data_IF_748105431693
#
_entry.id   IF_748105431693
#
_cell.length_a   1.000
_cell.length_b   1.000
_cell.length_c   1.000
_cell.angle_alpha   90.00
_cell.angle_beta   90.00
_cell.angle_gamma   90.00
#
_symmetry.space_group_name_H-M   'P 1'
#
loop_
_entity.id
_entity.type
_entity.pdbx_description
1 polymer ?
#
# COMPACT_ATOMS: atom_id res chain seq x y z
N UNK A 1 6.98 46.20 -12.22
CA UNK A 1 5.85 45.94 -11.52
C UNK A 1 5.98 44.61 -12.09
N UNK A 2 6.30 43.18 -11.72
CA UNK A 2 5.61 41.65 -12.07
C UNK A 2 4.94 41.67 -11.25
N UNK A 3 3.98 41.26 -10.89
CA UNK A 3 2.53 40.58 -10.23
C UNK A 3 2.64 38.85 -10.09
N UNK A 4 3.45 38.51 -9.33
CA UNK A 4 3.45 37.21 -8.86
C UNK A 4 2.29 36.69 -9.18
N UNK A 5 1.31 36.02 -10.13
CA UNK A 5 -0.16 35.05 -9.70
C UNK A 5 1.08 33.70 -9.30
N UNK A 6 0.20 33.92 -7.94
CA UNK A 6 -0.41 32.18 -6.97
C UNK A 6 -1.53 31.96 -7.69
N UNK A 7 -0.93 30.68 -8.05
CA UNK A 7 -2.40 29.55 -8.42
C UNK A 7 -2.66 29.21 -6.88
N UNK A 8 -3.53 29.51 -6.47
CA UNK A 8 -4.42 29.17 -5.31
C UNK A 8 -5.42 27.72 -5.16
N UNK A 9 -4.45 27.06 -4.48
CA UNK A 9 -5.09 25.25 -4.50
C UNK A 9 -6.62 25.18 -3.66
N UNK A 10 -7.39 25.70 -3.74
CA UNK A 10 -8.79 25.38 -3.35
C UNK A 10 -8.88 24.38 -2.44
N UNK A 11 -8.83 24.38 -0.79
CA UNK A 11 -9.07 23.16 0.00
C UNK A 11 -11.26 23.62 0.04
N UNK A 12 -12.12 21.99 -0.37
CA UNK A 12 -13.12 21.69 0.14
C UNK A 12 -12.72 21.88 1.51
N UNK A 13 -13.76 22.64 1.86
CA UNK A 13 -13.82 22.51 3.11
C UNK A 13 -15.20 21.80 3.30
N UNK A 14 -15.38 20.94 4.29
CA UNK A 14 -16.04 19.83 4.58
C UNK A 14 -17.25 20.47 6.06
N UNK A 15 -18.53 21.13 5.82
CA UNK A 15 -19.86 21.25 6.96
C UNK A 15 -19.77 19.72 7.74
N UNK A 16 -19.68 20.22 9.36
CA UNK A 16 -19.86 18.96 10.22
C UNK A 16 -21.38 19.01 10.41
N UNK A 17 -22.16 17.78 10.30
CA UNK A 17 -23.26 17.32 10.99
C UNK A 17 -23.26 16.49 12.02
N UNK A 18 -24.19 17.14 13.12
CA UNK A 18 -24.12 16.61 14.52
C UNK A 18 -24.45 15.28 14.94
N UNK A 19 -24.51 14.94 16.64
CA UNK A 19 -24.27 13.91 16.96
C UNK A 19 -25.35 12.89 16.83
N UNK A 20 -24.91 10.98 16.00
CA UNK A 20 -25.97 10.22 16.72
C UNK A 20 -25.14 8.86 17.48
N UNK A 21 -25.58 8.36 18.27
CA UNK A 21 -25.37 7.87 19.37
C UNK A 21 -24.52 6.25 19.10
N UNK A 22 -23.51 6.23 19.99
CA UNK A 22 -22.41 5.09 19.60
C UNK A 22 -23.40 3.92 20.09
N UNK A 23 -22.96 2.50 18.96
CA UNK A 23 -22.71 1.43 19.18
C UNK A 23 -21.87 0.52 20.41
N UNK A 24 -22.05 -1.06 20.59
CA UNK A 24 -20.98 -1.68 20.82
C UNK A 24 -19.63 -2.25 19.82
N UNK A 25 -18.63 -2.24 20.57
CA UNK A 25 -17.57 -3.18 19.85
C UNK A 25 -18.36 -4.41 19.35
N UNK A 26 -18.29 -4.65 18.10
CA UNK A 26 -18.75 -6.04 17.45
C UNK A 26 -17.82 -7.09 17.31
N UNK A 27 -18.14 -8.33 17.91
CA UNK A 27 -17.23 -9.66 18.02
C UNK A 27 -17.14 -9.73 16.52
N UNK A 28 -16.21 -10.92 16.53
CA UNK A 28 -16.16 -11.65 14.97
C UNK A 28 -16.90 -11.95 14.54
N UNK A 29 -17.70 -11.65 13.20
CA UNK A 29 -18.72 -12.31 12.85
C UNK A 29 -20.28 -11.45 12.97
N UNK A 30 -20.34 -10.27 13.54
CA UNK A 30 -21.68 -9.77 13.74
C UNK A 30 -21.68 -8.43 12.77
N UNK A 31 -20.72 -8.37 12.05
CA UNK A 31 -20.47 -6.92 11.08
C UNK A 31 -21.30 -7.03 9.61
N UNK A 32 -22.07 -6.45 8.47
CA UNK A 32 -22.99 -6.56 7.59
C UNK A 32 -21.95 -7.57 6.29
N UNK A 33 -23.18 -7.68 5.59
CA UNK A 33 -22.60 -8.48 4.59
C UNK A 33 -21.74 -6.98 3.27
N UNK A 34 -21.11 -7.96 2.70
CA UNK A 34 -20.95 -6.63 1.43
C UNK A 34 -22.00 -6.27 0.36
N UNK A 35 -23.10 -7.39 0.46
CA UNK A 35 -24.68 -6.97 -0.30
C UNK A 35 -25.05 -5.69 0.71
N UNK A 36 -24.60 -5.38 1.78
CA UNK A 36 -25.56 -4.20 2.75
C UNK A 36 -24.87 -2.86 3.10
N UNK A 37 -25.47 -1.64 2.11
CA UNK A 37 -24.96 0.05 2.61
C UNK A 37 -24.49 -0.55 4.04
N UNK A 38 -23.04 -0.05 4.24
CA UNK A 38 -22.34 0.41 5.39
C UNK A 38 -23.53 1.43 6.01
N UNK A 39 -23.35 1.47 7.23
CA UNK A 39 -23.79 3.03 7.56
C UNK A 39 -21.92 3.41 8.05
N UNK A 40 -21.54 2.78 8.41
CA UNK A 40 -19.91 3.13 8.90
C UNK A 40 -19.28 2.46 8.33
N UNK A 41 -18.13 2.85 8.20
CA UNK A 41 -16.44 2.19 7.73
C UNK A 41 -16.32 1.24 9.02
N UNK A 42 -16.38 1.54 10.07
CA UNK A 42 -16.45 0.56 11.40
C UNK A 42 -16.90 -0.81 11.32
N UNK A 43 -18.17 -1.11 10.33
CA UNK A 43 -18.94 -1.90 10.18
C UNK A 43 -18.57 -2.80 9.36
N UNK A 44 -17.43 -2.85 8.58
CA UNK A 44 -16.88 -3.79 7.89
C UNK A 44 -16.62 -4.91 8.11
N UNK A 45 -16.90 -6.10 7.72
CA UNK A 45 -17.11 -7.57 7.60
C UNK A 45 -15.89 -8.16 7.37
N UNK A 46 -15.59 -8.77 9.28
CA UNK A 46 -13.90 -9.41 8.67
C UNK A 46 -14.35 -10.74 9.22
N UNK A 47 -13.73 -11.70 8.84
CA UNK A 47 -13.66 -13.35 9.38
C UNK A 47 -12.41 -13.96 8.65
N UNK A 48 -12.27 -15.32 10.06
CA UNK A 48 -10.57 -15.64 9.52
C UNK A 48 -11.32 -16.84 8.33
N UNK A 49 -12.54 -17.06 8.66
CA UNK A 49 -13.56 -18.59 7.60
C UNK A 49 -14.05 -17.62 6.13
N UNK A 50 -12.77 -18.10 4.90
CA UNK A 50 -13.38 -17.69 3.68
C UNK A 50 -14.64 -17.78 2.91
N UNK A 51 -15.41 -18.40 3.83
CA UNK A 51 -16.42 -19.35 3.13
C UNK A 51 -17.84 -18.34 4.18
N UNK A 52 -17.23 -17.50 5.16
CA UNK A 52 -18.13 -16.60 5.21
C UNK A 52 -18.39 -15.56 4.33
N UNK A 53 -17.69 -15.25 3.38
CA UNK A 53 -17.71 -13.72 2.50
C UNK A 53 -18.52 -14.32 1.39
N UNK A 54 -19.29 -13.50 0.98
CA UNK A 54 -20.03 -13.46 -0.41
C UNK A 54 -19.00 -13.85 -1.46
N UNK A 55 -19.57 -14.13 -2.47
CA UNK A 55 -18.97 -14.57 -3.68
C UNK A 55 -18.69 -13.35 -4.41
N UNK A 56 -17.40 -12.94 -4.86
CA UNK A 56 -17.14 -11.49 -5.72
C UNK A 56 -17.70 -11.36 -6.86
N UNK A 57 -18.22 -10.35 -6.88
CA UNK A 57 -18.91 -9.81 -8.37
C UNK A 57 -18.10 -9.04 -9.51
N UNK A 58 -17.05 -8.03 -8.54
CA UNK A 58 -16.29 -7.00 -8.95
C UNK A 58 -16.77 -5.53 -9.05
N UNK A 59 -18.34 -5.70 -8.31
CA UNK A 59 -19.45 -4.53 -7.95
C UNK A 59 -19.93 -3.89 -6.86
N UNK A 60 -19.11 -4.95 -5.74
CA UNK A 60 -18.79 -4.72 -4.07
C UNK A 60 -17.44 -3.18 -4.23
N UNK A 61 -18.24 -2.47 -3.08
CA UNK A 61 -17.09 -1.09 -2.39
C UNK A 61 -16.02 -1.33 -2.29
N UNK A 62 -15.40 -2.54 -1.98
CA UNK A 62 -13.99 -2.70 -1.83
C UNK A 62 -13.45 -3.57 -3.04
N UNK A 63 -13.94 -4.04 -4.10
CA UNK A 63 -13.55 -4.62 -5.17
C UNK A 63 -13.67 -3.96 -6.38
N UNK A 64 -14.68 -2.94 -6.52
CA UNK A 64 -14.71 -2.29 -8.11
C UNK A 64 -14.31 -2.02 -8.57
N UNK A 65 -12.76 -1.80 -8.36
CA UNK A 65 -11.46 -1.03 -9.12
C UNK A 65 -10.78 -2.62 -9.55
N UNK A 66 -10.57 -3.81 -8.70
CA UNK A 66 -9.88 -4.58 -8.61
C UNK A 66 -10.56 -5.56 -9.78
N UNK A 67 -9.55 -5.61 -10.70
CA UNK A 67 -9.83 -6.96 -12.08
C UNK A 67 -9.89 -7.99 -11.72
N UNK A 68 -10.26 -8.51 -10.97
CA UNK A 68 -11.00 -9.58 -10.71
C UNK A 68 -10.60 -11.14 -11.56
N UNK A 69 -10.39 -10.81 -12.91
CA UNK A 69 -9.77 -11.86 -13.67
C UNK A 69 -8.51 -12.25 -13.56
N UNK A 70 -7.60 -11.26 -13.22
CA UNK A 70 -6.41 -11.44 -12.87
C UNK A 70 -5.78 -12.05 -11.72
N UNK A 71 -6.69 -12.44 -10.68
CA UNK A 71 -6.25 -12.54 -9.30
C UNK A 71 -5.94 -13.71 -9.06
N UNK A 72 -5.87 -14.48 -10.37
CA UNK A 72 -5.54 -16.14 -10.24
C UNK A 72 -6.12 -17.45 -9.30
N UNK A 73 -7.42 -16.86 -9.06
CA UNK A 73 -8.08 -17.29 -7.88
C UNK A 73 -7.20 -17.29 -6.40
N UNK A 74 -6.75 -16.21 -6.05
CA UNK A 74 -6.92 -15.80 -4.68
C UNK A 74 -7.98 -15.50 -3.91
N UNK A 75 -9.05 -15.00 -4.46
CA UNK A 75 -10.19 -14.47 -3.91
C UNK A 75 -11.29 -15.84 -3.90
N UNK A 76 -11.36 -16.96 -4.83
CA UNK A 76 -12.45 -17.40 -4.71
C UNK A 76 -12.00 -18.74 -4.44
N UNK A 77 -10.93 -19.15 -3.71
CA UNK A 77 -10.08 -20.50 -3.51
C UNK A 77 -10.19 -21.02 -4.32
N UNK A 78 -10.46 -20.78 -5.66
CA UNK A 78 -9.59 -21.94 -6.60
C UNK A 78 -7.95 -21.96 -6.46
N UNK A 79 -7.12 -20.86 -6.48
CA UNK A 79 -5.96 -21.51 -5.98
C UNK A 79 -5.18 -22.01 -4.89
N UNK A 80 -5.92 -22.20 -3.85
CA UNK A 80 -6.53 -23.25 -2.65
C UNK A 80 -6.37 -24.37 -3.10
N UNK A 81 -7.49 -24.69 -3.84
CA UNK A 81 -7.96 -25.65 -4.06
C UNK A 81 -7.11 -26.99 -5.03
N UNK A 82 -6.74 -26.20 -6.17
CA UNK A 82 -6.36 -26.55 -7.41
C UNK A 82 -4.85 -25.63 -8.19
N UNK A 83 -4.66 -24.63 -7.21
CA UNK A 83 -3.43 -24.03 -7.72
C UNK A 83 -1.65 -25.00 -7.51
N UNK A 84 -1.08 -25.40 -8.28
CA UNK A 84 0.03 -25.67 -7.86
C UNK A 84 0.94 -24.83 -6.80
N UNK A 85 1.35 -25.56 -5.82
CA UNK A 85 2.14 -24.53 -4.71
C UNK A 85 3.19 -24.42 -4.86
N UNK A 86 3.98 -23.03 -5.12
CA UNK A 86 4.87 -22.84 -5.08
C UNK A 86 5.47 -22.58 -4.02
N UNK A 87 6.84 -22.75 -4.27
CA UNK A 87 8.33 -22.92 -3.14
C UNK A 87 8.78 -21.26 -2.90
N UNK A 88 8.46 -20.67 -1.95
CA UNK A 88 9.21 -19.32 -1.16
C UNK A 88 10.32 -20.01 -0.75
N UNK A 89 11.56 -18.68 -1.01
CA UNK A 89 12.70 -18.49 -0.46
C UNK A 89 13.01 -17.88 0.37
N UNK A 90 12.73 -17.68 1.88
CA UNK A 90 12.67 -16.82 3.05
C UNK A 90 14.26 -16.71 2.96
N UNK A 91 14.74 -15.71 3.45
CA UNK A 91 16.16 -15.46 4.31
C UNK A 91 15.72 -14.39 5.31
N UNK A 92 16.26 -14.65 6.34
CA UNK A 92 16.17 -13.69 7.88
C UNK A 92 17.34 -13.38 7.96
N UNK A 93 17.25 -11.77 8.02
CA UNK A 93 18.90 -11.38 8.63
C UNK A 93 17.98 -10.72 9.77
N UNK A 94 19.03 -10.83 11.49
CA UNK A 94 18.06 -10.91 12.39
C UNK A 94 19.52 -10.66 13.43
N UNK A 95 19.22 -9.41 13.54
CA UNK A 95 19.94 -8.48 14.78
C UNK A 95 20.18 -9.39 16.37
N UNK A 96 21.17 -9.29 16.96
CA UNK A 96 21.58 -9.97 18.24
C UNK A 96 20.49 -10.00 18.94
N UNK A 97 19.82 -10.91 19.71
CA UNK A 97 18.96 -10.86 20.82
C UNK A 97 16.84 -10.77 19.94
N UNK A 98 16.75 -10.46 18.50
CA UNK A 98 15.68 -10.76 17.69
C UNK A 98 15.51 -12.59 17.48
N UNK A 99 14.63 -12.93 17.56
CA UNK A 99 14.35 -14.12 17.43
C UNK A 99 13.33 -14.46 16.82
N UNK A 100 13.21 -15.21 15.46
CA UNK A 100 12.02 -15.92 14.71
C UNK A 100 11.75 -17.48 14.70
N UNK A 101 10.45 -17.33 14.81
CA UNK A 101 9.85 -19.13 15.25
C UNK A 101 8.61 -19.21 14.59
N UNK A 102 8.40 -20.54 14.16
CA UNK A 102 7.20 -20.79 13.25
C UNK A 102 6.43 -21.31 14.89
N UNK A 103 4.81 -20.48 14.45
CA UNK A 103 4.25 -20.69 15.66
C UNK A 103 2.15 -21.48 14.84
N UNK A 104 1.56 -22.14 15.47
CA UNK A 104 0.26 -22.76 15.11
C UNK A 104 -0.43 -21.10 15.16
N UNK A 105 -2.19 -21.16 15.01
CA UNK A 105 -2.78 -20.35 14.72
C UNK A 105 -3.72 -19.90 16.15
N UNK A 106 -2.91 -20.93 17.10
CA UNK A 106 -3.71 -20.85 18.46
C UNK A 106 -2.72 -19.97 19.68
N UNK A 107 -1.66 -19.56 18.79
CA UNK A 107 -0.16 -18.70 19.31
C UNK A 107 -1.45 -17.14 19.88
N UNK A 108 -1.22 -16.47 20.70
CA UNK A 108 -1.80 -15.68 20.89
C UNK A 108 -1.33 -13.78 20.41
N UNK A 109 -0.27 -14.21 19.75
CA UNK A 109 0.17 -13.25 18.66
C UNK A 109 -0.45 -13.07 17.36
N UNK A 110 -0.66 -14.26 16.99
CA UNK A 110 -1.50 -14.67 15.55
C UNK A 110 -3.32 -13.78 15.21
N UNK A 111 -3.55 -13.35 14.79
CA UNK A 111 -4.43 -12.50 14.88
C UNK A 111 -4.91 -11.47 15.44
N UNK A 112 -4.21 -11.14 16.30
CA UNK A 112 -4.24 -9.82 17.55
C UNK A 112 -3.79 -8.63 16.55
N UNK A 113 -3.21 -8.32 16.14
CA UNK A 113 -3.33 -7.12 15.04
C UNK A 113 -4.44 -7.02 14.35
N UNK A 114 -4.92 -7.58 13.46
CA UNK A 114 -6.21 -7.75 12.71
C UNK A 114 -6.86 -9.21 12.38
N UNK A 115 -8.34 -8.82 11.94
CA UNK A 115 -9.17 -10.04 11.17
C UNK A 115 -9.00 -9.89 9.67
N UNK A 116 -8.65 -10.94 9.26
CA UNK A 116 -9.15 -11.10 7.76
C UNK A 116 -10.48 -9.63 7.74
N UNK A 117 -10.23 -8.65 6.89
CA UNK A 117 -11.23 -7.87 6.01
C UNK A 117 -11.54 -8.17 4.13
N UNK A 118 -10.98 -9.03 3.46
CA UNK A 118 -11.31 -9.69 2.54
C UNK A 118 -11.09 -11.07 2.41
N UNK A 119 -11.65 -11.42 1.47
CA UNK A 119 -11.94 -13.55 1.24
C UNK A 119 -10.16 -13.71 0.89
N UNK A 120 -9.37 -12.74 0.08
CA UNK A 120 -8.11 -13.11 -0.26
C UNK A 120 -7.04 -13.08 1.02
N UNK A 121 -7.20 -12.43 1.94
CA UNK A 121 -6.70 -12.27 3.38
C UNK A 121 -7.10 -13.59 4.36
N UNK A 122 -8.53 -13.76 4.22
CA UNK A 122 -9.50 -15.03 4.82
C UNK A 122 -8.47 -16.62 4.46
N UNK A 123 -8.17 -16.47 3.26
CA UNK A 123 -7.46 -17.47 2.25
C UNK A 123 -5.92 -17.88 2.53
N UNK A 124 -5.10 -16.27 2.98
CA UNK A 124 -3.86 -16.39 3.20
C UNK A 124 -3.87 -16.68 4.97
N UNK A 125 -5.05 -16.32 5.78
CA UNK A 125 -4.73 -17.43 6.77
C UNK A 125 -5.15 -18.36 7.09
N UNK A 126 -6.19 -19.07 6.55
CA UNK A 126 -6.47 -20.42 6.29
C UNK A 126 -5.42 -21.31 5.66
N UNK A 127 -4.53 -20.87 4.46
CA UNK A 127 -3.74 -21.72 3.80
C UNK A 127 -2.26 -21.75 4.35
N UNK A 128 -2.25 -20.93 5.22
CA UNK A 128 -1.05 -20.71 6.02
C UNK A 128 -0.99 -21.13 7.49
N UNK A 129 -0.64 -22.54 7.68
CA UNK A 129 -0.94 -23.31 8.34
C UNK A 129 -0.50 -22.75 9.65
N UNK A 130 1.33 -21.84 9.74
CA UNK A 130 1.81 -21.80 10.53
C UNK A 130 2.16 -20.34 10.61
N UNK A 131 2.26 -19.16 11.34
CA UNK A 131 3.11 -17.38 11.31
C UNK A 131 4.45 -17.75 11.74
N UNK A 132 4.84 -17.61 10.78
CA UNK A 132 6.33 -17.00 11.15
C UNK A 132 6.32 -15.67 12.22
N UNK A 133 6.52 -15.80 13.56
CA UNK A 133 7.03 -14.71 14.40
C UNK A 133 8.14 -14.65 14.48
N UNK A 134 8.38 -12.98 14.37
CA UNK A 134 10.04 -12.45 14.93
C UNK A 134 9.89 -11.30 15.82
N UNK A 135 10.39 -11.78 17.21
CA UNK A 135 10.21 -10.37 18.35
C UNK A 135 11.78 -9.96 18.59
N UNK A 136 11.23 -8.65 18.54
CA UNK A 136 12.32 -8.19 19.26
C UNK A 136 12.10 -7.82 20.47
N UNK A 137 13.22 -7.98 21.14
CA UNK A 137 12.80 -7.78 23.18
C UNK A 137 12.43 -6.90 23.65
N UNK A 138 11.86 -6.47 24.38
CA UNK A 138 11.94 -5.52 25.82
C UNK A 138 12.89 -4.93 25.97
N UNK A 139 12.81 -3.54 25.54
CA UNK A 139 13.80 -2.44 25.83
C UNK A 139 15.05 -2.06 25.25
N UNK A 140 14.76 -3.12 23.79
CA UNK A 140 16.19 -3.25 23.08
C UNK A 140 15.79 -2.25 21.71
N UNK A 141 17.41 -1.29 21.69
CA UNK A 141 17.05 -0.86 20.26
C UNK A 141 18.29 -1.66 19.60
N UNK A 142 17.81 -1.42 18.05
CA UNK A 142 18.13 -2.36 17.24
C UNK A 142 19.04 -1.14 16.66
N UNK A 143 20.25 -1.17 16.16
CA UNK A 143 21.72 -0.35 15.25
C UNK A 143 21.14 -1.09 13.85
N UNK A 144 20.89 -2.11 13.94
CA UNK A 144 20.55 -3.08 12.28
C UNK A 144 19.48 -3.13 12.02
N UNK A 145 18.60 -3.29 10.79
CA UNK A 145 17.46 -3.60 10.25
C UNK A 145 17.19 -5.07 10.49
N UNK A 146 16.17 -5.51 11.50
CA UNK A 146 15.39 -6.69 10.67
C UNK A 146 15.37 -6.50 9.43
N UNK A 147 16.30 -8.06 8.92
CA UNK A 147 15.70 -7.80 7.39
C UNK A 147 14.60 -9.59 6.93
N UNK A 148 13.76 -9.31 6.61
CA UNK A 148 12.91 -10.63 5.66
C UNK A 148 12.44 -9.94 4.25
N UNK A 149 13.84 -11.13 3.20
CA UNK A 149 13.59 -11.58 2.05
C UNK A 149 13.09 -12.46 1.62
N UNK A 150 11.84 -12.32 0.78
CA UNK A 150 10.74 -12.95 0.25
C UNK A 150 11.31 -13.02 -0.89
N UNK A 151 11.48 -14.55 -1.81
CA UNK A 151 11.68 -14.70 -2.80
C UNK A 151 10.75 -15.78 -3.62
N UNK A 152 9.80 -15.38 -4.40
CA UNK A 152 8.67 -16.31 -5.27
C UNK A 152 9.48 -16.92 -6.23
N UNK A 153 8.94 -18.45 -6.09
CA UNK A 153 9.55 -19.29 -7.50
C UNK A 153 8.61 -20.26 -8.01
N UNK A 154 7.50 -19.05 -8.04
CA UNK A 154 6.24 -19.26 -9.07
C UNK A 154 5.26 -20.26 -8.98
N UNK A 155 4.25 -20.40 -9.17
CA UNK A 155 3.43 -21.38 -8.52
C UNK A 155 2.09 -20.14 -7.33
N UNK A 156 1.67 -20.76 -6.54
CA UNK A 156 0.72 -20.41 -5.22
C UNK A 156 1.11 -20.15 -3.95
N UNK A 157 1.45 -18.99 -3.57
CA UNK A 157 1.85 -19.13 -1.74
C UNK A 157 1.20 -18.59 -1.71
N UNK A 158 0.74 -18.75 0.13
CA UNK A 158 0.06 -18.21 1.18
C UNK A 158 1.25 -17.79 2.31
N UNK A 159 1.09 -16.87 3.10
CA UNK A 159 1.85 -16.48 4.14
C UNK A 159 1.25 -15.77 5.53
N UNK A 160 1.94 -15.64 6.71
CA UNK A 160 1.52 -14.88 8.03
C UNK A 160 2.38 -14.97 8.78
N UNK A 161 2.60 -13.36 8.79
CA UNK A 161 4.42 -12.95 9.39
C UNK A 161 3.55 -12.08 10.41
N UNK A 162 4.33 -12.22 11.51
CA UNK A 162 3.85 -11.38 12.60
C UNK A 162 5.50 -10.91 13.24
N UNK A 163 5.65 -9.64 13.05
CA UNK A 163 6.80 -8.81 13.75
C UNK A 163 6.25 -8.23 15.79
N UNK A 164 6.72 -8.58 16.39
CA UNK A 164 6.14 -8.19 17.40
C UNK A 164 7.59 -7.14 18.37
N UNK A 165 6.83 -6.16 17.99
CA UNK A 165 8.38 -5.26 18.96
C UNK A 165 7.54 -5.20 19.99
N UNK A 166 8.60 -5.60 20.96
CA UNK A 166 8.12 -5.59 22.82
C UNK A 166 8.27 -4.63 23.06
N UNK A 167 7.58 -3.75 24.11
CA UNK A 167 7.62 -2.41 25.21
C UNK A 167 9.09 -2.09 25.03
N UNK A 168 8.64 -0.37 24.44
CA UNK A 168 10.26 0.18 24.96
C UNK A 168 10.80 -0.45 23.71
N UNK A 169 11.30 -0.66 23.16
CA UNK A 169 11.84 -1.54 21.63
C UNK A 169 12.19 -0.39 21.08
N UNK A 170 13.04 -0.49 20.17
CA UNK A 170 13.42 0.23 18.23
C UNK A 170 13.90 0.09 17.70
N UNK A 171 13.06 -0.26 16.81
CA UNK A 171 13.20 -1.50 15.47
C UNK A 171 13.35 -0.86 14.05
N UNK A 172 14.22 -1.08 13.20
CA UNK A 172 13.52 -1.09 11.78
C UNK A 172 13.08 -2.18 11.26
N UNK A 173 12.46 -2.63 10.20
CA UNK A 173 11.94 -4.33 9.66
C UNK A 173 11.72 -3.59 8.04
N UNK A 174 12.95 -4.37 7.33
CA UNK A 174 12.68 -4.03 6.07
C UNK A 174 12.33 -5.97 5.58
N UNK A 175 10.85 -5.59 4.85
CA UNK A 175 10.39 -7.05 4.32
C UNK A 175 10.50 -6.34 2.87
N UNK A 176 11.45 -7.27 2.02
CA UNK A 176 11.73 -7.42 0.58
C UNK A 176 10.47 -8.38 0.11
N UNK A 177 10.07 -8.18 -1.16
CA UNK A 177 9.54 -9.55 -1.94
C UNK A 177 9.90 -9.22 -3.38
N UNK A 178 10.64 -10.58 -3.95
CA UNK A 178 10.65 -10.43 -5.42
C UNK A 178 10.36 -11.29 -6.06
N UNK A 179 10.66 -11.80 -7.34
CA UNK A 179 10.45 -13.02 -7.93
C UNK A 179 8.80 -12.80 -8.52
N UNK A 180 8.27 -14.10 -8.91
CA UNK A 180 7.28 -14.78 -9.77
C UNK A 180 6.13 -15.71 -8.97
N UNK A 181 4.69 -15.69 -9.78
CA UNK A 181 3.80 -16.42 -8.87
C UNK A 181 2.61 -16.04 -8.31
N UNK A 182 1.78 -16.54 -7.82
CA UNK A 182 0.82 -15.79 -7.28
C UNK A 182 0.42 -15.99 -5.82
N UNK A 183 0.26 -15.13 -4.75
CA UNK A 183 0.55 -14.66 -3.84
C UNK A 183 -0.47 -14.53 -2.44
N UNK A 184 -1.07 -14.63 -2.10
CA UNK A 184 -1.51 -13.70 -0.57
C UNK A 184 -0.88 -13.86 0.68
N UNK A 185 -1.00 -12.88 1.46
CA UNK A 185 -0.31 -12.79 2.75
C UNK A 185 -0.96 -12.00 3.81
N UNK A 186 -0.80 -12.06 5.04
CA UNK A 186 -0.93 -11.57 6.20
C UNK A 186 0.48 -11.12 7.00
N UNK A 187 0.43 -10.00 7.04
CA UNK A 187 1.26 -9.12 7.93
C UNK A 187 1.33 -8.34 8.89
N UNK A 188 1.22 -9.40 10.38
CA UNK A 188 1.17 -8.10 11.25
C UNK A 188 2.58 -7.42 11.85
N UNK A 189 2.39 -6.44 12.41
CA UNK A 189 3.03 -5.65 13.31
C UNK A 189 2.39 -5.21 14.31
N UNK A 190 2.94 -5.54 15.87
CA UNK A 190 2.31 -5.35 17.23
C UNK A 190 3.67 -4.52 17.39
N UNK A 191 3.11 -3.34 18.18
CA UNK A 191 4.32 -2.10 18.69
C UNK A 191 3.79 -2.27 20.05
N UNK A 192 4.52 -2.68 21.16
CA UNK A 192 4.21 -2.58 22.65
C UNK A 192 4.19 -0.87 22.88
N UNK A 193 3.73 -0.63 23.92
CA UNK A 193 3.26 0.38 24.92
C UNK A 193 4.99 1.27 24.89
N UNK A 194 5.14 2.60 24.26
CA UNK A 194 6.63 3.10 24.21
C UNK A 194 7.84 3.03 23.56
N UNK A 195 7.25 1.67 22.84
CA UNK A 195 8.35 1.09 21.63
C UNK A 195 7.75 2.07 20.35
N UNK A 196 8.97 2.05 19.32
CA UNK A 196 9.61 2.59 17.69
C UNK A 196 9.69 1.44 16.72
N UNK A 197 8.33 1.40 15.91
CA UNK A 197 8.71 0.04 14.93
C UNK A 197 8.72 1.13 13.99
N UNK A 198 9.49 0.79 12.87
CA UNK A 198 9.20 0.82 11.21
C UNK A 198 9.42 -0.07 10.27
N UNK A 199 8.50 -0.48 9.97
CA UNK A 199 8.18 -1.16 8.92
C UNK A 199 7.79 -0.82 7.60
N UNK A 200 9.16 -1.33 6.81
CA UNK A 200 9.36 -1.12 5.38
C UNK A 200 9.37 -2.31 4.46
N UNK A 201 7.85 -2.29 3.67
CA UNK A 201 7.70 -3.37 2.31
C UNK A 201 8.04 -3.43 1.29
N UNK A 202 8.44 -3.99 0.53
CA UNK A 202 8.85 -3.16 -0.79
C UNK A 202 8.56 -4.26 -1.60
N UNK A 203 7.47 -4.17 -2.51
CA UNK A 203 6.78 -4.70 -3.64
C UNK A 203 7.54 -4.76 -5.10
N UNK A 204 8.85 -5.86 -4.97
CA UNK A 204 9.88 -5.47 -6.59
C UNK A 204 9.34 -7.08 -7.32
N UNK A 205 8.11 -7.35 -7.23
CA UNK A 205 7.84 -8.50 -7.67
C UNK A 205 8.14 -8.75 -9.22
N UNK A 206 8.42 -9.91 -10.43
CA UNK A 206 8.18 -10.08 -11.49
C UNK A 206 7.10 -9.64 -11.97
N UNK A 207 7.20 -9.02 -13.33
CA UNK A 207 6.21 -7.86 -14.29
C UNK A 207 4.86 -9.13 -14.50
N UNK A 208 4.78 -10.63 -14.10
CA UNK A 208 3.93 -11.98 -13.49
C UNK A 208 3.39 -11.92 -12.83
N UNK A 209 4.14 -11.27 -12.08
CA UNK A 209 3.33 -11.54 -10.35
C UNK A 209 1.85 -11.27 -10.03
N UNK A 210 1.00 -11.68 -9.02
CA UNK A 210 0.10 -11.54 -8.32
C UNK A 210 0.21 -11.34 -7.09
N UNK A 211 -0.12 -10.22 -6.18
CA UNK A 211 0.16 -10.35 -5.02
C UNK A 211 -0.78 -9.46 -3.67
N UNK A 212 -1.56 -9.85 -3.25
CA UNK A 212 -2.58 -9.44 -2.45
C UNK A 212 -2.18 -9.72 -0.75
N UNK A 213 -2.07 -8.54 0.07
CA UNK A 213 -1.90 -9.10 1.25
C UNK A 213 -2.21 -7.68 2.06
N UNK A 214 -2.90 -8.44 3.52
CA UNK A 214 -3.25 -7.46 4.39
C UNK A 214 -2.23 -6.76 5.35
N UNK A 215 -2.16 -5.80 5.72
CA UNK A 215 -0.83 -5.61 6.57
C UNK A 215 -1.62 -5.07 7.82
N UNK A 216 -1.66 -5.32 9.29
CA UNK A 216 -2.72 -5.36 10.08
C UNK A 216 -1.18 -4.25 11.01
N UNK A 217 -1.56 -3.65 11.42
CA UNK A 217 -0.48 -2.78 12.47
C UNK A 217 -1.47 -2.53 14.20
N UNK A 218 -0.60 -2.70 15.59
CA UNK A 218 -1.70 -2.75 16.15
C UNK A 218 -0.87 -1.77 17.44
N UNK A 219 -0.64 -0.42 17.37
CA UNK A 219 -0.07 0.70 18.02
C UNK A 219 -0.34 0.54 19.83
N UNK A 220 0.12 0.25 20.25
CA UNK A 220 0.37 0.47 21.93
C UNK A 220 0.27 2.04 22.35
N UNK A 221 0.31 1.81 24.03
CA UNK A 221 0.13 3.26 24.55
C UNK A 221 1.72 4.32 24.38
N UNK A 222 1.20 5.26 23.98
CA UNK A 222 2.45 6.00 23.49
C UNK A 222 3.51 5.49 22.62
N UNK A 223 2.85 4.56 21.85
CA UNK A 223 4.27 4.26 20.67
C UNK A 223 4.09 4.78 19.18
N UNK A 224 5.20 4.73 18.79
CA UNK A 224 5.10 5.20 17.35
C UNK A 224 5.56 4.77 16.46
N UNK A 225 4.62 4.70 15.41
CA UNK A 225 5.14 3.53 14.07
C UNK A 225 5.11 4.48 12.83
N UNK A 226 6.20 4.03 12.07
CA UNK A 226 6.46 4.35 10.81
C UNK A 226 6.18 2.64 9.95
N UNK A 227 4.93 3.06 8.56
CA UNK A 227 4.51 1.76 7.97
C UNK A 227 5.30 2.25 6.31
N UNK A 228 5.62 1.83 5.71
CA UNK A 228 6.48 2.25 4.64
C UNK A 228 6.20 1.19 3.16
N UNK A 229 5.03 1.62 2.39
CA UNK A 229 4.85 0.67 1.15
C UNK A 229 5.37 1.05 -0.01
N UNK A 230 5.97 0.11 -0.50
CA UNK A 230 7.02 0.73 -2.14
C UNK A 230 6.54 -0.75 -2.68
N UNK A 231 5.73 0.21 -3.88
CA UNK A 231 5.57 -0.92 -5.06
C UNK A 231 5.94 -0.42 -6.49
N UNK A 232 6.87 -1.55 -7.00
CA UNK A 232 7.47 -1.22 -8.59
C UNK A 232 7.36 -2.27 -9.33
N UNK A 233 7.15 -4.11 -8.58
CA UNK A 233 6.93 -4.85 -9.76
C UNK A 233 5.62 -5.21 -9.77
N UNK A 234 5.28 -6.49 -10.32
CA UNK A 234 3.79 -7.40 -10.30
C UNK A 234 3.14 -7.21 -11.41
N UNK A 235 2.25 -7.65 -11.67
CA UNK A 235 0.99 -7.40 -12.71
C UNK A 235 -0.05 -7.08 -12.03
N UNK A 236 0.15 -7.61 -10.74
CA UNK A 236 -1.38 -6.85 -9.90
C UNK A 236 -0.31 -7.59 -8.36
N UNK A 237 -0.59 -5.93 -7.82
CA UNK A 237 -0.54 -5.88 -6.19
C UNK A 237 -1.69 -5.17 -5.61
N UNK A 238 -2.20 -5.52 -4.59
CA UNK A 238 -3.32 -5.58 -3.47
C UNK A 238 -2.79 -5.21 -2.20
N UNK A 239 -2.66 -4.45 -1.58
CA UNK A 239 -2.33 -4.28 -0.32
C UNK A 239 -3.28 -3.45 0.42
N UNK A 240 -3.70 -3.73 1.76
CA UNK A 240 -4.48 -3.24 2.39
C UNK A 240 -3.94 -3.29 4.06
N UNK A 241 -3.00 -1.96 3.78
CA UNK A 241 -2.78 -1.67 5.11
C UNK A 241 -3.43 -0.88 6.32
N UNK A 242 -3.71 -1.66 7.30
CA UNK A 242 -4.83 -0.82 8.21
C UNK A 242 -3.86 -0.85 9.70
N UNK A 243 -4.65 0.25 10.41
CA UNK A 243 -4.00 0.74 11.70
C UNK A 243 -4.81 0.91 12.60
N UNK A 244 -5.06 0.01 14.37
CA UNK A 244 -5.17 0.29 15.35
C UNK A 244 -4.77 1.00 16.35
N UNK A 245 -5.49 1.48 17.04
CA UNK A 245 -4.87 2.01 18.32
C UNK A 245 -4.89 1.21 19.65
N UNK A 246 -4.57 0.37 20.50
CA UNK A 246 -4.82 -0.42 21.41
C UNK A 246 -5.01 0.50 22.95
N UNK A 247 -4.14 1.66 23.00
CA UNK A 247 -4.10 2.49 24.27
C UNK A 247 -3.75 3.88 23.59
N UNK A 248 -4.11 4.95 23.91
CA UNK A 248 -4.02 6.41 24.10
C UNK A 248 -2.36 6.54 23.63
N UNK A 249 -2.32 8.08 23.25
CA UNK A 249 -1.03 8.14 22.55
C UNK A 249 -0.12 8.26 21.27
N UNK A 250 -1.13 6.98 21.08
CA UNK A 250 0.02 6.25 19.55
C UNK A 250 -0.23 7.34 18.36
N UNK A 251 1.11 7.11 17.72
CA UNK A 251 1.71 7.88 16.65
C UNK A 251 1.54 6.93 15.73
N UNK A 252 1.01 7.45 14.45
CA UNK A 252 1.06 6.37 13.08
C UNK A 252 1.56 7.28 12.07
N UNK A 253 2.91 7.13 11.41
CA UNK A 253 2.89 7.84 10.16
C UNK A 253 3.40 6.69 8.76
N UNK A 254 2.25 6.71 7.88
CA UNK A 254 2.00 5.88 6.70
C UNK A 254 2.32 6.40 5.65
N UNK A 255 3.44 6.00 5.15
CA UNK A 255 4.12 6.38 3.80
C UNK A 255 3.83 5.30 2.51
N UNK A 256 4.03 6.12 0.77
CA UNK A 256 3.24 5.02 0.33
C UNK A 256 4.12 5.62 -1.40
N UNK A 257 4.64 5.24 -1.53
CA UNK A 257 5.01 5.24 -2.86
C UNK A 257 5.12 3.81 -4.11
N UNK A 258 4.41 4.41 -5.20
CA UNK A 258 4.29 3.34 -6.46
C UNK A 258 4.51 4.30 -7.24
N UNK A 259 4.93 2.98 -8.40
CA UNK A 259 5.04 2.97 -9.71
C UNK A 259 4.60 2.63 -10.62
N UNK A 260 3.73 2.48 -11.48
CA UNK A 260 2.53 1.69 -12.25
C UNK A 260 3.18 2.14 -13.82
N UNK A 261 3.82 0.32 -14.41
CA UNK A 261 4.00 0.47 -16.11
C UNK A 261 3.13 0.30 -16.27
N UNK A 262 2.97 0.06 -17.98
CA UNK A 262 2.31 -0.61 -19.13
C UNK A 262 1.50 -2.09 -18.35
N UNK A 263 0.24 -1.84 -18.45
CA UNK A 263 -0.72 -2.71 -17.86
C UNK A 263 -0.65 -3.40 -16.54
N UNK A 264 0.23 -2.29 -15.67
CA UNK A 264 0.26 -3.08 -14.56
C UNK A 264 -1.04 -2.09 -13.53
N UNK A 265 -1.56 -3.28 -12.64
CA UNK A 265 -2.60 -2.67 -11.55
C UNK A 265 -2.07 -2.72 -10.25
N UNK A 266 -2.06 -1.84 -9.87
CA UNK A 266 -1.38 -1.13 -8.04
C UNK A 266 -2.38 -0.77 -7.39
N UNK A 267 -2.97 -1.31 -6.29
CA UNK A 267 -3.54 -0.91 -5.21
C UNK A 267 -3.41 -0.67 -3.91
N UNK A 268 -3.71 0.06 -3.52
CA UNK A 268 -3.40 0.76 -2.16
C UNK A 268 -4.93 0.95 -1.30
N UNK A 269 -5.13 0.17 -0.42
CA UNK A 269 -6.55 0.31 0.69
C UNK A 269 -6.53 0.70 1.96
N UNK A 270 -5.78 1.62 2.25
CA UNK A 270 -5.81 1.86 3.87
C UNK A 270 -6.76 2.22 4.81
N UNK A 271 -6.86 1.44 5.94
CA UNK A 271 -8.08 2.31 6.90
C UNK A 271 -6.78 2.07 8.09
N UNK A 272 -7.55 3.49 8.93
CA UNK A 272 -6.76 3.71 10.33
C UNK A 272 -7.72 4.19 10.73
N UNK A 273 -8.16 3.37 12.15
CA UNK A 273 -9.02 3.35 13.22
C UNK A 273 -8.62 4.04 14.10
N UNK A 274 -9.22 4.93 14.49
CA UNK A 274 -9.07 5.69 15.53
C UNK A 274 -10.03 5.76 16.82
N UNK A 275 -9.85 4.20 17.86
CA UNK A 275 -10.80 4.43 18.90
C UNK A 275 -10.90 4.35 19.67
N UNK A 276 -9.35 5.24 20.26
CA UNK A 276 -9.25 5.24 21.70
C UNK A 276 -8.75 6.90 21.71
N UNK A 277 -8.07 8.08 22.70
CA UNK A 277 -8.46 9.22 22.96
C UNK A 277 -6.60 9.53 22.43
N UNK A 278 -6.42 10.82 22.07
CA UNK A 278 -5.20 11.47 21.92
C UNK A 278 -4.09 10.73 20.27
N UNK A 279 -5.29 10.07 19.78
CA UNK A 279 -3.89 9.50 18.68
C UNK A 279 -3.75 10.37 17.69
N UNK A 280 -2.67 9.56 16.70
CA UNK A 280 -2.24 10.90 15.51
C UNK A 280 -1.88 10.03 14.88
N UNK A 281 -2.46 10.60 13.23
CA UNK A 281 -2.16 9.65 12.19
C UNK A 281 -1.77 10.82 10.91
N UNK A 282 -0.59 10.03 9.54
CA UNK A 282 0.20 11.12 9.11
C UNK A 282 0.07 10.09 8.00
N UNK A 283 -0.55 10.34 6.91
CA UNK A 283 -0.69 9.34 5.80
C UNK A 283 -0.36 9.91 4.65
N UNK A 284 0.84 9.73 3.88
CA UNK A 284 0.75 10.11 2.37
C UNK A 284 1.69 9.32 1.63
N UNK A 285 0.60 9.36 0.37
CA UNK A 285 0.82 8.32 -0.37
C UNK A 285 1.33 8.90 -1.78
N UNK A 286 2.09 8.49 -2.60
CA UNK A 286 2.73 9.05 -4.28
C UNK A 286 2.87 8.56 -5.37
N UNK A 287 1.83 8.45 -5.82
CA UNK A 287 2.08 7.67 -7.17
C UNK A 287 2.63 8.12 -8.45
N UNK A 288 3.43 7.39 -9.48
CA UNK A 288 3.62 7.76 -10.87
C UNK A 288 3.02 6.85 -11.56
N UNK A 289 2.53 7.12 -12.69
CA UNK A 289 1.89 6.19 -13.67
C UNK A 289 2.67 6.78 -15.36
N UNK A 290 3.25 5.36 -16.09
CA UNK A 290 3.59 5.31 -17.57
C UNK A 290 2.52 4.31 -18.21
N UNK A 291 2.47 4.09 -19.60
CA UNK A 291 2.41 3.02 -20.23
C UNK A 291 1.00 3.64 -20.67
N UNK A 292 0.66 2.14 -21.83
CA UNK A 292 -0.85 2.28 -21.90
C UNK A 292 -1.62 1.10 -20.46
N UNK A 293 -2.69 1.31 -20.22
CA UNK A 293 -3.31 0.90 -19.48
C UNK A 293 -2.45 0.19 -18.07
N UNK A 294 -1.53 1.15 -17.86
CA UNK A 294 -1.26 1.52 -16.38
C UNK A 294 -2.50 2.04 -15.89
N UNK A 295 -2.32 1.34 -14.41
CA UNK A 295 -3.83 1.37 -13.42
C UNK A 295 -3.23 1.63 -11.50
N UNK A 296 -3.55 2.76 -11.15
CA UNK A 296 -3.36 2.64 -9.96
C UNK A 296 -4.91 3.42 -9.14
N UNK A 297 -4.82 2.51 -7.75
CA UNK A 297 -5.97 2.88 -7.00
C UNK A 297 -4.96 3.10 -5.87
N UNK A 298 -6.34 3.96 -5.14
CA UNK A 298 -5.64 4.22 -3.92
C UNK A 298 -7.11 5.22 -2.70
N UNK A 299 -7.27 4.31 -2.30
CA UNK A 299 -8.46 4.46 -1.18
C UNK A 299 -7.85 4.68 0.25
N UNK A 300 -8.34 5.75 0.74
CA UNK A 300 -7.93 6.13 2.35
C UNK A 300 -9.04 6.23 3.08
N UNK A 301 -9.24 5.68 3.81
CA UNK A 301 -10.59 5.43 4.95
C UNK A 301 -10.15 5.91 6.46
N UNK A 302 -10.18 6.97 6.98
CA UNK A 302 -10.14 7.30 8.39
C UNK A 302 -10.97 7.34 9.16
N UNK A 303 -11.52 6.29 9.42
CA UNK A 303 -12.38 6.52 11.28
C UNK A 303 -12.32 7.09 12.55
N UNK A 304 -12.86 8.61 12.48
CA UNK A 304 -12.53 8.64 14.33
C UNK A 304 -13.74 7.90 15.07
N UNK A 305 -13.78 7.66 15.95
CA UNK A 305 -14.69 7.08 16.52
C UNK A 305 -15.24 7.91 17.85
N UNK A 306 -16.32 7.72 18.16
CA UNK A 306 -16.61 8.77 19.05
C UNK A 306 -15.97 8.35 20.78
N UNK A 307 -15.42 7.94 20.81
CA UNK A 307 -14.25 7.62 21.98
C UNK A 307 -12.55 8.35 21.62
N UNK A 308 -12.71 9.11 20.77
CA UNK A 308 -11.75 9.01 20.52
C UNK A 308 -11.32 10.46 20.17
N UNK A 309 -11.20 11.64 21.13
CA UNK A 309 -11.27 12.71 21.84
C UNK A 309 -9.70 13.14 21.53
N UNK A 310 -9.22 13.96 20.67
CA UNK A 310 -8.20 14.82 20.50
C UNK A 310 -7.11 14.33 19.34
N UNK A 311 -7.86 13.24 18.70
CA UNK A 311 -7.51 13.30 17.87
C UNK A 311 -7.10 13.64 16.70
N UNK A 312 -5.67 13.55 16.02
CA UNK A 312 -5.22 14.62 15.07
C UNK A 312 -4.61 13.56 13.34
N UNK A 313 -5.15 13.80 12.88
CA UNK A 313 -5.34 12.97 11.45
C UNK A 313 -5.10 13.89 9.99
N UNK A 314 -4.27 13.66 9.45
CA UNK A 314 -4.68 14.03 8.13
C UNK A 314 -3.79 13.04 6.91
N UNK A 315 -4.86 12.48 5.59
CA UNK A 315 -4.05 12.16 4.70
C UNK A 315 -3.74 12.92 3.42
N UNK A 316 -2.52 12.45 2.64
CA UNK A 316 -2.74 12.83 1.43
C UNK A 316 -2.47 12.24 0.17
N UNK A 317 -2.87 12.15 -0.83
CA UNK A 317 -2.50 11.25 -2.01
C UNK A 317 -2.26 12.47 -2.83
N UNK A 318 -0.94 11.85 -3.89
CA UNK A 318 -0.64 13.03 -4.83
C UNK A 318 -0.15 11.55 -6.33
N UNK A 319 -0.75 12.04 -7.29
CA UNK A 319 -0.79 11.46 -8.57
C UNK A 319 0.23 12.03 -9.52
N UNK A 320 1.02 11.38 -10.03
CA UNK A 320 1.44 11.98 -11.55
C UNK A 320 1.54 11.24 -12.70
N UNK A 321 0.88 11.57 -14.04
CA UNK A 321 0.41 10.84 -14.95
C UNK A 321 1.46 10.96 -15.89
N UNK A 322 2.30 10.05 -16.59
CA UNK A 322 3.35 10.87 -17.57
C UNK A 322 3.27 10.92 -18.64
N UNK A 323 2.35 9.82 -19.11
CA UNK A 323 1.89 9.10 -20.64
C UNK A 323 0.00 9.36 -20.75
N UNK A 324 -0.09 9.53 -21.88
CA UNK A 324 -1.85 9.10 -22.39
C UNK A 324 -1.91 7.54 -22.19
N UNK A 325 -3.30 7.01 -21.78
CA UNK A 325 -3.61 5.96 -21.38
C UNK A 325 -3.63 5.45 -19.73
N UNK A 326 -2.65 5.81 -19.08
CA UNK A 326 -2.37 5.37 -17.79
C UNK A 326 -3.60 6.06 -16.88
N UNK A 327 -4.60 5.64 -15.72
CA UNK A 327 -5.28 5.74 -14.86
C UNK A 327 -4.81 6.06 -13.33
N UNK A 328 -5.27 6.69 -12.45
CA UNK A 328 -5.16 6.87 -11.40
C UNK A 328 -6.78 7.20 -10.40
N UNK A 329 -6.89 6.49 -9.99
CA UNK A 329 -8.00 6.65 -8.77
C UNK A 329 -7.78 7.12 -7.39
N UNK A 330 -8.09 7.83 -6.96
CA UNK A 330 -8.12 8.58 -5.62
C UNK A 330 -9.22 8.50 -4.91
N UNK A 331 -9.36 7.90 -3.58
CA UNK A 331 -10.70 7.72 -2.64
C UNK A 331 -10.53 7.84 -1.64
N UNK A 332 -10.21 9.55 -1.16
CA UNK A 332 -10.01 10.04 0.38
C UNK A 332 -11.81 9.57 1.26
N UNK A 333 -11.87 9.04 1.82
CA UNK A 333 -12.65 9.24 3.17
C UNK A 333 -12.52 9.20 4.28
N UNK A 334 -13.27 10.15 5.08
CA UNK A 334 -13.13 10.84 6.29
C UNK A 334 -14.63 10.89 7.20
N UNK A 335 -14.79 9.64 7.97
CA UNK A 335 -15.47 9.91 9.22
C UNK A 335 -15.42 9.87 10.26
N UNK A 336 -16.34 10.93 11.05
CA UNK A 336 -15.80 11.84 12.26
C UNK A 336 -17.23 11.16 13.30
N UNK A 337 -17.19 10.34 14.46
CA UNK A 337 -18.23 10.60 15.27
C UNK A 337 -17.90 11.41 16.74
N UNK A 338 -16.83 12.41 16.46
CA UNK A 338 -16.42 13.14 18.06
C UNK A 338 -16.26 14.56 17.47
N UNK A 339 -16.62 15.45 17.87
CA UNK A 339 -16.07 17.10 17.66
C UNK A 339 -15.23 17.55 18.08
N UNK A 340 -14.42 16.73 19.32
CA UNK A 340 -13.37 17.08 20.06
C UNK A 340 -12.23 16.26 19.64
N UNK A 341 -11.94 17.00 18.49
CA UNK A 341 -10.48 16.58 17.83
C UNK A 341 -9.59 17.97 17.67
N UNK A 342 -8.74 17.35 17.80
CA UNK A 342 -7.24 18.65 17.46
C UNK A 342 -7.51 18.70 15.57
N UNK A 343 -7.35 18.01 15.16
CA UNK A 343 -7.98 18.29 13.61
C UNK A 343 -7.66 16.71 12.86
N UNK A 344 -8.84 16.76 11.57
CA UNK A 344 -9.23 16.10 10.51
C UNK A 344 -9.10 16.65 8.97
N UNK A 345 -8.51 15.71 8.24
CA UNK A 345 -8.15 16.24 6.94
C UNK A 345 -7.96 15.33 5.86
N UNK A 346 -8.11 15.51 4.49
CA UNK A 346 -7.76 14.72 3.35
C UNK A 346 -7.51 16.02 2.48
N UNK A 347 -6.30 15.51 1.57
CA UNK A 347 -6.00 16.42 0.14
C UNK A 347 -5.64 14.70 -0.90
N UNK A 348 -6.63 14.88 -2.19
CA UNK A 348 -6.01 14.06 -3.63
C UNK A 348 -5.61 15.38 -4.09
N UNK A 349 -4.87 14.13 -5.33
CA UNK A 349 -4.52 15.40 -6.43
C UNK A 349 -3.76 14.51 -7.35
N UNK A 350 -4.57 14.57 -8.77
CA UNK A 350 -3.58 13.75 -9.73
C UNK A 350 -3.56 14.64 -10.80
N UNK A 351 -1.89 14.94 -10.99
CA UNK A 351 -1.53 15.92 -12.16
C UNK A 351 -1.17 15.27 -13.71
N UNK A 352 -1.49 15.51 -14.52
CA UNK A 352 -0.19 15.44 -15.74
C UNK A 352 1.10 16.09 -15.68
N UNK A 353 2.01 15.42 -16.04
CA UNK A 353 3.53 15.88 -16.56
C UNK A 353 2.90 17.08 -17.11
N UNK A 354 3.55 18.43 -16.89
CA UNK A 354 3.21 19.51 -17.37
C UNK A 354 4.20 20.01 -18.10
N UNK A 355 3.35 20.30 -19.52
CA UNK A 355 3.96 20.39 -20.59
C UNK A 355 4.93 21.97 -20.60
N UNK A 356 4.89 22.75 -20.23
CA UNK A 356 5.07 24.05 -20.04
C UNK A 356 6.48 24.14 -19.21
N UNK A 357 6.63 22.95 -17.88
CA UNK A 357 7.41 22.62 -17.27
C UNK A 357 8.74 21.94 -18.34
N UNK A 358 8.19 21.15 -18.69
CA UNK A 358 9.26 20.31 -20.05
C UNK A 358 9.65 21.44 -20.68
N UNK A 359 9.05 22.13 -21.27
CA UNK A 359 9.53 22.97 -22.59
C UNK A 359 10.83 24.03 -21.83
N UNK A 360 10.19 24.51 -20.34
CA UNK A 360 11.20 25.01 -19.65
C UNK A 360 12.19 24.87 -19.66
N UNK A 361 12.65 23.18 -18.90
CA UNK A 361 13.56 22.54 -19.24
C UNK A 361 14.44 22.04 -20.06
N UNK A 362 13.77 22.07 -21.05
CA UNK A 362 13.93 21.94 -22.87
C UNK A 362 14.60 23.15 -23.39
N UNK A 363 14.40 24.31 -22.82
CA UNK A 363 14.33 25.45 -23.25
C UNK A 363 15.96 25.93 -22.22
N UNK A 364 16.38 25.11 -21.71
CA UNK A 364 17.70 25.39 -21.10
C UNK A 364 18.52 23.97 -21.44
N UNK A 365 18.24 23.11 -22.39
CA UNK A 365 19.38 22.78 -22.94
C UNK A 365 19.59 20.81 -22.42
N UNK A 366 18.15 20.62 -21.76
CA UNK A 366 18.54 19.32 -21.01
C UNK A 366 17.05 18.99 -22.10
N UNK A 367 17.41 17.14 -22.72
CA UNK A 367 16.68 16.53 -22.81
C UNK A 367 15.61 16.26 -22.66
N UNK A 368 14.29 16.08 -22.82
CA UNK A 368 13.33 15.63 -22.32
C UNK A 368 13.14 14.51 -21.53
N UNK A 369 13.96 13.13 -22.08
CA UNK A 369 14.15 12.43 -21.16
C UNK A 369 14.85 12.28 -19.51
N UNK A 370 15.89 13.35 -19.40
CA UNK A 370 16.28 14.16 -18.44
C UNK A 370 15.65 14.90 -17.78
N UNK A 371 14.45 15.88 -18.43
CA UNK A 371 13.61 16.64 -17.75
C UNK A 371 12.54 15.71 -17.14
N UNK A 372 12.14 14.46 -17.69
CA UNK A 372 10.86 13.81 -17.11
C UNK A 372 11.37 12.92 -16.22
N UNK A 373 13.02 12.74 -16.12
CA UNK A 373 13.39 12.21 -14.34
C UNK A 373 13.98 12.61 -13.72
N UNK A 374 13.95 14.21 -13.70
CA UNK A 374 14.76 15.44 -12.71
C UNK A 374 13.32 15.46 -12.63
N UNK A 375 11.55 15.94 -12.77
CA UNK A 375 10.26 15.87 -12.21
C UNK A 375 10.02 14.77 -11.60
N UNK A 376 10.12 13.58 -12.02
CA UNK A 376 9.70 11.88 -11.16
C UNK A 376 10.70 12.02 -9.80
N UNK A 377 11.63 12.43 -9.87
CA UNK A 377 12.88 12.23 -8.80
C UNK A 377 12.69 13.16 -7.85
N UNK A 378 12.34 14.57 -7.95
CA UNK A 378 11.41 15.65 -7.36
C UNK A 378 10.53 15.18 -6.78
N UNK A 379 9.56 14.65 -7.39
CA UNK A 379 8.02 13.90 -6.97
C UNK A 379 8.05 13.34 -5.83
N UNK A 380 9.08 12.20 -5.75
CA UNK A 380 9.28 11.05 -5.21
C UNK A 380 10.21 11.94 -3.67
N UNK A 381 11.02 12.58 -4.29
CA UNK A 381 12.41 12.88 -3.23
C UNK A 381 12.09 12.89 -1.58
N UNK A 382 10.91 13.75 -1.15
CA UNK A 382 10.54 14.40 -0.25
C UNK A 382 10.28 12.99 0.55
N UNK A 383 9.21 11.84 0.07
CA UNK A 383 8.86 10.54 0.57
C UNK A 383 9.86 9.78 0.97
N UNK A 384 10.97 9.49 0.13
CA UNK A 384 12.04 8.54 0.26
C UNK A 384 12.96 9.29 1.38
N UNK A 385 13.12 10.15 1.28
CA UNK A 385 13.66 11.11 2.42
C UNK A 385 13.46 10.88 3.88
N UNK A 386 11.83 10.56 4.02
CA UNK A 386 11.21 10.55 5.10
C UNK A 386 11.27 9.00 5.79
N UNK A 387 12.06 7.74 4.63
CA UNK A 387 12.34 6.37 5.22
C UNK A 387 13.52 6.32 6.20
N UNK A 388 14.55 7.24 6.11
CA UNK A 388 15.31 7.56 7.02
C UNK A 388 16.76 6.56 6.90
N UNK A 389 16.44 5.50 5.96
CA UNK A 389 17.90 4.61 5.76
C UNK A 389 18.55 5.11 4.21
N UNK A 390 19.46 5.45 4.53
CA UNK A 390 20.66 5.98 3.12
C UNK A 390 20.75 4.57 2.00
N UNK A 391 21.10 3.75 2.25
CA UNK A 391 21.46 2.93 1.67
C UNK A 391 19.83 2.07 0.84
N UNK A 392 18.54 2.21 1.55
CA UNK A 392 17.75 1.72 0.81
C UNK A 392 17.19 3.29 0.07
N UNK A 393 17.22 4.31 0.63
CA UNK A 393 16.36 5.73 -0.12
C UNK A 393 17.30 5.45 -1.85
N UNK A 394 18.99 5.23 -1.63
CA UNK A 394 19.62 4.51 -2.51
C UNK A 394 18.99 3.86 -4.23
N UNK A 395 18.51 2.83 -3.52
CA UNK A 395 18.42 1.60 -3.97
C UNK A 395 16.73 1.87 -4.48
N UNK A 396 15.90 2.63 -3.90
CA UNK A 396 14.49 3.36 -4.30
C UNK A 396 14.71 4.13 -4.86
N UNK A 397 15.61 5.23 -5.11
CA UNK A 397 15.46 6.18 -6.30
C UNK A 397 16.29 5.74 -7.53
N UNK A 398 17.37 4.41 -7.69
CA UNK A 398 17.39 3.99 -8.40
C UNK A 398 16.67 3.41 -9.31
N UNK A 399 15.50 2.06 -8.52
CA UNK A 399 14.60 1.60 -8.99
C UNK A 399 13.78 2.54 -9.79
N UNK A 400 13.32 4.00 -8.92
CA UNK A 400 12.35 5.06 -10.20
C UNK A 400 13.04 4.84 -11.36
N UNK A 401 14.27 5.25 -11.64
CA UNK A 401 15.10 5.63 -12.61
C UNK A 401 14.98 4.57 -13.80
N UNK A 402 15.20 3.04 -13.33
CA UNK A 402 15.23 2.27 -14.02
C UNK A 402 14.08 1.97 -14.65
N UNK A 403 12.38 2.30 -13.60
CA UNK A 403 11.38 2.05 -14.54
C UNK A 403 11.03 3.23 -15.18
N UNK A 404 11.68 4.18 -15.09
CA UNK A 404 11.28 5.30 -15.84
C UNK A 404 12.42 5.13 -17.62
N UNK A 405 13.11 4.57 -17.53
CA UNK A 405 13.96 4.13 -18.63
C UNK A 405 13.53 3.12 -19.47
N UNK A 406 12.46 2.41 -19.22
CA UNK A 406 11.47 0.97 -19.70
C UNK A 406 10.71 1.64 -20.55
N UNK A 407 10.31 2.40 -20.49
CA UNK A 407 8.77 3.39 -21.12
C UNK A 407 9.53 3.62 -22.55
N UNK A 408 10.87 4.64 -22.25
CA UNK A 408 11.69 5.24 -23.16
C UNK A 408 11.91 4.42 -24.85
N UNK A 409 12.29 3.24 -24.27
CA UNK A 409 12.69 2.19 -25.03
C UNK A 409 11.36 1.41 -25.31
N UNK A 410 10.20 1.24 -25.24
CA UNK A 410 8.69 0.57 -25.67
C UNK A 410 8.13 1.37 -26.63
N UNK A 411 8.28 3.08 -26.23
CA UNK A 411 7.95 3.98 -27.38
C UNK A 411 9.12 4.20 -28.62
N UNK A 412 10.23 3.93 -28.27
CA UNK A 412 11.28 3.91 -29.49
C UNK A 412 10.76 2.95 -30.54
N UNK A 413 10.57 1.81 -30.22
CA UNK A 413 10.53 0.57 -30.74
C UNK A 413 8.86 -0.01 -31.28
N UNK A 414 7.98 0.72 -31.02
CA UNK A 414 6.78 0.81 -31.73
C UNK A 414 6.60 2.15 -32.59
N UNK A 415 7.74 3.23 -32.48
CA UNK A 415 7.84 4.43 -33.61
C UNK A 415 8.35 3.71 -34.82
N UNK A 416 9.55 2.66 -34.53
CA UNK A 416 10.34 2.07 -35.53
C UNK A 416 9.34 1.07 -35.97
N UNK A 417 8.54 -0.08 -35.50
CA UNK A 417 7.71 -0.35 -35.95
C UNK A 417 6.23 -0.13 -37.21
N UNK A 418 6.14 0.96 -36.90
CA UNK A 418 5.14 1.87 -36.97
C UNK A 418 5.51 2.57 -38.96
N UNK A 419 6.92 3.11 -38.56
CA UNK A 419 7.51 3.29 -39.72
C UNK A 419 8.19 2.19 -40.66
N UNK A 420 8.48 1.17 -40.34
CA UNK A 420 8.40 -0.40 -41.21
C UNK A 420 7.49 -0.81 -41.55
N UNK A 421 6.30 -0.82 -41.01
CA UNK A 421 5.21 -1.23 -41.82
C UNK A 421 4.85 -0.05 -42.55
N UNK A 422 4.59 1.41 -42.33
CA UNK A 422 4.25 1.98 -43.28
C UNK A 422 4.97 2.22 -44.58
N UNK A 423 6.29 1.81 -44.57
CA UNK A 423 7.28 1.48 -46.09
C UNK A 423 6.98 0.43 -46.41
N UNK A 424 6.49 -0.89 -45.99
CA UNK A 424 6.23 -1.68 -47.11
C UNK A 424 4.99 -1.73 -47.43
N UNK A 425 3.64 -1.06 -47.07
CA UNK A 425 2.48 -0.78 -47.45
C UNK A 425 2.82 -0.11 -49.05
N UNK A 426 3.85 0.79 -48.78
CA UNK A 426 3.91 1.37 -49.85
C UNK A 426 4.88 0.99 -50.69
N UNK A 427 5.55 -0.12 -50.56
CA UNK A 427 6.59 -0.75 -51.48
C UNK A 427 5.12 -1.65 -52.12
N UNK A 428 4.02 -1.84 -52.29
CA UNK A 428 3.19 -3.07 -52.94
C UNK A 428 2.22 -2.45 -53.47
N UNK A 429 1.91 -0.82 -53.16
CA UNK A 429 0.70 -0.34 -53.83
C UNK A 429 1.69 0.63 -55.20
N UNK A 430 2.94 0.45 -55.76
CA UNK A 430 3.95 0.63 -56.94
C UNK A 430 4.27 -0.46 -57.96
N UNK A 431 4.12 -2.06 -57.15
CA UNK A 431 3.76 -3.42 -58.03
C UNK A 431 2.64 -3.21 -58.84
#
# INVERSE_FOLDING_TARGET
MAETNKGAMTAAAVTVAGPGAGAPLAGPGTGKTHSEVLASRGERFASYDPAAFPALTGREEDWRFTPLKRLRGLHDGSAAADGERGADKVELSLPDGVTAEQVGRDDPRVGKAGVPVDVAAAWAFQEAQQATVITVPKEQVLTEPVRVEVRALGGVGFAHLVFDVKPFAEAVIVLDHTGSGARAAIVDLLVGDGAKATLISVQDWDRDAVHLAQQNVLVGRDATVKSVNVTFGGDLVRLIPQVRYAAPGGDAELLGLYFADDGQHLEQRLFVDHAVPNCRSRVTYKGALQGADAHTVWVGDVLIRAAAEGTDTYELNRNLVLTDGARADSVPNLEIETGEIVGAGHASATGRFDDEQLFYLQSRGISEDEARRLVVRGFFADVIARIGIPDLEERLMHKVETELSRSVSSESASSEGALSEGASAAQEVRA
#
